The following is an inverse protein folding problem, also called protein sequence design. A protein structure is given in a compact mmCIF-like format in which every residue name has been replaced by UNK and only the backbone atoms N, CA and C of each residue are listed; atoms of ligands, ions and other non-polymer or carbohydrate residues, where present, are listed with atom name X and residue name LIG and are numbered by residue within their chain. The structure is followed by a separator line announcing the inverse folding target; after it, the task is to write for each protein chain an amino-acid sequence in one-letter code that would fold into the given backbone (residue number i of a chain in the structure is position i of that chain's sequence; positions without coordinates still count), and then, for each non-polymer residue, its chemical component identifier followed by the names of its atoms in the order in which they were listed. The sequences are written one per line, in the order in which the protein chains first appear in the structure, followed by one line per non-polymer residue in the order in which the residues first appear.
data_IF_189172502095
#
_entry.id   IF_189172502095
#
_cell.length_a   1.000
_cell.length_b   1.000
_cell.length_c   1.000
_cell.angle_alpha   90.00
_cell.angle_beta   90.00
_cell.angle_gamma   90.00
#
_symmetry.space_group_name_H-M   'P 1'
#
loop_
_entity.id
_entity.type
_entity.pdbx_description
1 polymer ?
#
# COMPACT_ATOMS: atom_id res chain seq x y z
N UNK A 1 -42.39 42.83 -23.24
CA UNK A 1 -41.76 43.52 -22.95
C UNK A 1 -41.61 45.02 -23.00
N UNK A 2 -41.44 45.93 -22.33
CA UNK A 2 -41.55 47.56 -22.11
C UNK A 2 -40.36 48.16 -22.63
N UNK A 3 -40.40 49.37 -22.93
CA UNK A 3 -39.41 49.72 -24.33
C UNK A 3 -38.77 50.30 -23.15
N UNK A 4 -38.67 50.45 -21.51
CA UNK A 4 -38.47 50.85 -20.71
C UNK A 4 -37.04 50.15 -19.93
N UNK A 5 -37.11 48.82 -20.43
CA UNK A 5 -36.18 47.58 -20.06
C UNK A 5 -34.58 47.67 -20.79
N UNK A 6 -34.88 48.39 -21.85
CA UNK A 6 -33.34 48.45 -22.62
C UNK A 6 -32.55 49.87 -22.02
N UNK A 7 -33.03 50.91 -21.33
CA UNK A 7 -31.84 51.52 -21.01
C UNK A 7 -31.37 51.50 -19.75
N UNK A 8 -31.75 50.62 -18.99
CA UNK A 8 -30.56 49.92 -17.86
C UNK A 8 -29.57 49.47 -18.05
N UNK A 9 -28.94 49.41 -18.92
CA UNK A 9 -27.91 48.62 -18.60
C UNK A 9 -27.36 47.19 -17.86
N UNK A 10 -28.21 46.21 -17.69
CA UNK A 10 -28.30 45.71 -16.91
C UNK A 10 -28.08 44.51 -17.48
N UNK A 11 -27.11 43.91 -18.27
CA UNK A 11 -26.93 42.96 -18.32
C UNK A 11 -27.25 41.34 -17.99
N UNK A 12 -27.60 41.00 -18.21
CA UNK A 12 -27.52 39.09 -17.68
C UNK A 12 -26.61 38.89 -16.96
N UNK A 13 -26.76 38.52 -16.24
CA UNK A 13 -25.81 37.80 -15.15
C UNK A 13 -25.47 36.52 -15.93
N UNK A 14 -23.71 36.70 -16.19
CA UNK A 14 -23.10 36.02 -17.22
C UNK A 14 -23.29 34.67 -16.62
N UNK A 15 -23.94 33.75 -16.41
CA UNK A 15 -24.31 32.25 -15.74
C UNK A 15 -23.28 31.23 -16.67
N UNK A 16 -23.11 31.37 -17.49
CA UNK A 16 -21.87 31.01 -18.00
C UNK A 16 -20.49 31.06 -17.83
N UNK A 17 -20.00 31.94 -17.15
CA UNK A 17 -18.82 32.13 -16.61
C UNK A 17 -19.01 32.26 -15.31
N UNK A 18 -19.69 32.12 -14.68
CA UNK A 18 -20.31 31.39 -13.18
C UNK A 18 -20.13 29.09 -13.23
N UNK A 19 -20.48 29.63 -14.26
CA UNK A 19 -20.42 27.52 -14.42
C UNK A 19 -19.54 27.08 -14.48
N UNK A 20 -18.51 27.94 -15.56
CA UNK A 20 -16.97 27.64 -16.00
C UNK A 20 -15.86 27.66 -14.85
N UNK A 21 -16.60 28.81 -13.59
CA UNK A 21 -15.47 28.42 -13.09
C UNK A 21 -15.87 27.59 -11.69
N UNK A 22 -16.59 27.20 -11.45
CA UNK A 22 -17.51 26.07 -10.65
C UNK A 22 -16.97 24.95 -11.73
N UNK A 23 -16.96 24.59 -12.64
CA UNK A 23 -16.46 23.21 -13.22
C UNK A 23 -15.44 23.09 -12.95
N UNK A 24 -14.36 24.31 -13.20
CA UNK A 24 -12.83 23.74 -13.08
C UNK A 24 -12.36 23.90 -11.91
N UNK A 25 -12.86 24.61 -10.60
CA UNK A 25 -12.71 23.92 -9.32
C UNK A 25 -12.84 22.63 -9.28
N UNK A 26 -13.78 22.29 -9.33
CA UNK A 26 -14.72 20.63 -8.86
C UNK A 26 -13.37 19.59 -9.59
N UNK A 27 -13.23 20.02 -10.88
CA UNK A 27 -12.20 19.10 -11.91
C UNK A 27 -10.90 19.02 -11.28
N UNK A 28 -10.53 20.67 -10.59
CA UNK A 28 -9.17 19.91 -10.58
C UNK A 28 -8.64 19.86 -8.53
N UNK A 29 -10.40 19.85 -7.90
CA UNK A 29 -10.20 19.46 -6.53
C UNK A 29 -10.06 17.22 -7.10
N UNK A 30 -11.02 16.74 -8.07
CA UNK A 30 -10.98 15.46 -8.16
C UNK A 30 -9.62 14.98 -8.56
N UNK A 31 -8.80 16.04 -9.06
CA UNK A 31 -7.32 15.48 -9.61
C UNK A 31 -6.55 15.58 -8.27
N UNK A 32 -6.84 16.21 -7.20
CA UNK A 32 -5.98 16.79 -6.07
C UNK A 32 -6.32 15.42 -5.18
N UNK A 33 -7.62 14.87 -5.15
CA UNK A 33 -7.77 14.01 -4.07
C UNK A 33 -7.42 12.49 -4.48
N UNK A 34 -7.82 12.17 -6.15
CA UNK A 34 -6.94 11.43 -6.65
C UNK A 34 -5.45 10.87 -6.28
N UNK A 35 -4.79 12.01 -6.54
CA UNK A 35 -3.53 11.89 -5.98
C UNK A 35 -2.78 11.34 -4.65
N UNK A 36 -3.69 12.22 -3.79
CA UNK A 36 -3.71 11.89 -2.34
C UNK A 36 -4.02 10.39 -2.02
N UNK A 37 -5.22 9.94 -2.40
CA UNK A 37 -5.48 8.76 -2.27
C UNK A 37 -4.48 7.62 -2.63
N UNK A 38 -4.11 7.59 -3.94
CA UNK A 38 -3.01 7.08 -4.72
C UNK A 38 -2.05 6.75 -3.95
N UNK A 39 -1.36 8.28 -3.35
CA UNK A 39 -0.27 8.20 -2.74
C UNK A 39 -0.41 7.66 -1.22
N UNK A 40 -1.68 7.50 -0.35
CA UNK A 40 -2.29 6.99 0.78
C UNK A 40 -1.74 5.43 0.26
N UNK A 41 -2.58 4.78 -0.70
CA UNK A 41 -3.15 3.47 -0.68
C UNK A 41 -1.15 3.21 -1.22
N UNK A 42 -0.50 3.76 -1.57
CA UNK A 42 0.66 3.13 -1.72
C UNK A 42 1.77 3.16 -0.68
N UNK A 43 0.92 4.17 0.21
CA UNK A 43 2.11 4.26 1.93
C UNK A 43 1.39 3.28 2.51
N UNK A 44 0.37 2.74 2.91
CA UNK A 44 -0.16 2.03 3.08
C UNK A 44 0.20 -0.17 2.66
N UNK A 45 0.14 -0.38 1.02
CA UNK A 45 0.97 -1.23 0.49
C UNK A 45 2.45 -1.52 1.46
N UNK A 46 3.26 0.02 1.44
CA UNK A 46 4.78 -0.60 2.04
C UNK A 46 4.25 -0.28 3.40
N UNK A 47 3.79 0.13 4.60
CA UNK A 47 3.03 -0.33 5.99
C UNK A 47 2.59 -1.92 6.11
N UNK A 48 1.70 -2.81 5.09
CA UNK A 48 1.56 -3.70 5.45
C UNK A 48 2.42 -4.77 4.67
N UNK A 49 3.91 -4.71 3.64
CA UNK A 49 4.57 -5.11 3.90
C UNK A 49 5.66 -5.25 5.00
N UNK A 50 6.06 -4.05 5.56
CA UNK A 50 6.99 -3.94 6.73
C UNK A 50 6.06 -4.73 7.90
N UNK A 51 5.08 -5.07 8.27
CA UNK A 51 4.34 -5.43 9.39
C UNK A 51 4.58 -7.01 9.26
N UNK A 52 4.05 -7.47 7.68
CA UNK A 52 3.92 -8.84 7.23
C UNK A 52 5.57 -9.23 7.52
N UNK A 53 6.63 -8.58 7.20
CA UNK A 53 8.71 -9.20 7.55
C UNK A 53 8.48 -8.76 9.12
N UNK A 54 8.03 -8.28 9.70
CA UNK A 54 8.05 -8.24 11.13
C UNK A 54 6.93 -9.61 11.84
N UNK A 55 5.76 -10.13 11.42
CA UNK A 55 4.71 -10.63 12.05
C UNK A 55 6.09 -12.13 11.56
N UNK A 56 6.66 -12.19 10.32
CA UNK A 56 7.36 -13.74 10.19
C UNK A 56 8.54 -13.51 10.81
N UNK A 57 8.89 -12.57 11.28
CA UNK A 57 10.58 -12.57 12.46
C UNK A 57 9.81 -13.03 13.77
N UNK A 58 8.37 -12.27 14.35
CA UNK A 58 7.44 -12.61 15.94
C UNK A 58 7.16 -14.17 15.55
N UNK A 59 6.35 -14.52 14.45
CA UNK A 59 6.10 -15.95 14.76
C UNK A 59 7.62 -16.97 14.34
N UNK A 60 8.72 -16.74 14.17
CA UNK A 60 9.87 -17.21 14.32
C UNK A 60 10.13 -17.50 15.84
N UNK A 61 9.77 -16.36 16.33
CA UNK A 61 10.56 -16.73 17.92
C UNK A 61 9.56 -17.50 18.97
N UNK A 62 8.67 -17.35 17.97
CA UNK A 62 7.64 -18.76 18.66
C UNK A 62 7.87 -20.14 19.16
N UNK A 63 7.84 -20.88 20.25
CA UNK A 63 8.28 -21.72 20.59
C UNK A 63 9.58 -22.23 20.90
N UNK A 64 10.77 -21.03 20.51
CA UNK A 64 11.88 -21.13 20.90
C UNK A 64 12.40 -20.41 21.87
N UNK A 65 13.28 -20.73 22.69
CA UNK A 65 14.03 -20.05 23.68
C UNK A 65 14.26 -18.29 23.62
N UNK A 66 13.57 -17.64 22.28
CA UNK A 66 13.14 -16.22 22.82
C UNK A 66 11.90 -16.06 22.90
N UNK A 67 10.72 -17.32 23.02
CA UNK A 67 9.22 -16.68 23.17
C UNK A 67 9.25 -16.08 24.45
N UNK A 68 8.24 -14.94 24.49
CA UNK A 68 7.95 -13.96 25.74
C UNK A 68 6.20 -13.69 25.49
N UNK A 69 5.84 -13.57 27.07
CA UNK A 69 4.76 -12.74 26.59
C UNK A 69 4.53 -11.45 25.76
N UNK A 70 5.52 -10.79 25.67
CA UNK A 70 5.94 -9.47 25.06
C UNK A 70 5.75 -9.88 23.59
N UNK A 71 6.84 -10.75 22.74
CA UNK A 71 6.95 -11.08 21.80
C UNK A 71 5.61 -11.52 21.09
N UNK A 72 4.43 -12.28 22.41
CA UNK A 72 3.31 -12.63 21.54
C UNK A 72 2.04 -11.41 21.51
N UNK A 73 2.24 -10.61 22.38
CA UNK A 73 1.39 -9.65 22.45
C UNK A 73 1.29 -8.56 21.13
N UNK A 74 2.83 -8.27 21.02
CA UNK A 74 3.25 -7.72 19.65
C UNK A 74 2.94 -8.27 18.09
N UNK A 75 3.07 -9.42 18.56
CA UNK A 75 2.53 -10.56 17.20
C UNK A 75 0.82 -10.18 17.30
N UNK A 76 0.36 -10.21 18.24
CA UNK A 76 -0.87 -10.03 17.83
C UNK A 76 -1.35 -8.30 17.81
N UNK A 77 -1.16 -7.38 18.55
CA UNK A 77 -1.04 -6.17 17.49
C UNK A 77 -0.61 -5.50 16.57
N UNK A 78 0.30 -6.12 16.13
CA UNK A 78 0.89 -6.44 14.63
C UNK A 78 -0.06 -6.96 14.03
N UNK A 79 -0.58 -7.93 13.87
CA UNK A 79 -1.61 -8.80 13.42
C UNK A 79 -2.57 -8.21 12.86
N UNK A 80 -3.61 -7.64 14.45
CA UNK A 80 -4.89 -6.91 14.20
C UNK A 80 -4.33 -5.76 13.24
N UNK A 81 -3.72 -4.94 13.65
CA UNK A 81 -3.70 -3.28 12.99
C UNK A 81 -2.98 -3.85 11.59
N UNK A 82 -2.68 -4.83 11.14
CA UNK A 82 -2.35 -5.43 9.57
C UNK A 82 -3.23 -5.02 8.90
N UNK A 83 -4.00 -6.56 9.47
CA UNK A 83 -5.84 -6.76 9.11
C UNK A 83 -6.38 -5.64 8.88
N UNK A 84 -6.34 -4.25 10.12
CA UNK A 84 -7.54 -2.86 10.13
C UNK A 84 -6.83 -2.43 8.62
N UNK A 85 -5.65 -1.85 8.55
CA UNK A 85 -4.83 -1.26 7.33
C UNK A 85 -5.47 -1.91 5.81
N UNK A 86 -5.06 -3.42 5.83
CA UNK A 86 -6.06 -4.22 4.15
C UNK A 86 -7.22 -3.71 4.52
N UNK A 87 -7.84 -3.63 5.84
CA UNK A 87 -9.68 -3.00 5.42
C UNK A 87 -9.54 -1.65 4.93
N UNK A 88 -9.08 -0.44 5.37
CA UNK A 88 -8.82 0.58 5.15
C UNK A 88 -8.46 0.80 3.37
N UNK A 89 -7.38 -0.19 3.17
CA UNK A 89 -6.60 0.04 1.70
C UNK A 89 -7.52 -0.70 1.23
N UNK A 90 -8.39 -1.57 0.82
CA UNK A 90 -9.55 -2.44 0.66
C UNK A 90 -10.79 -0.59 -0.12
N UNK A 91 -11.25 0.00 1.05
CA UNK A 91 -12.01 1.01 1.08
C UNK A 91 -11.38 1.91 0.38
N UNK A 92 -10.35 2.63 0.66
CA UNK A 92 -9.63 3.35 -1.02
C UNK A 92 -9.62 2.72 -2.12
N UNK A 93 -8.91 1.67 -1.96
CA UNK A 93 -8.88 1.20 -3.84
C UNK A 93 -10.09 1.07 -4.61
N UNK A 94 -11.05 0.45 -3.60
CA UNK A 94 -12.74 0.63 -4.19
C UNK A 94 -13.00 2.53 -4.24
N UNK A 95 -12.64 3.37 -3.57
CA UNK A 95 -13.32 4.81 -3.67
C UNK A 95 -12.17 5.85 -4.55
N UNK A 96 -11.16 4.82 -5.57
CA UNK A 96 -10.14 5.22 -6.52
C UNK A 96 -11.28 4.79 -7.61
N UNK A 97 -12.11 3.86 -8.10
CA UNK A 97 -13.05 3.33 -8.79
C UNK A 97 -13.60 4.57 -9.05
N UNK A 98 -13.92 5.98 -7.83
CA UNK A 98 -15.00 6.51 -8.35
C UNK A 98 -14.67 7.78 -9.01
N UNK A 99 -13.67 7.67 -9.28
CA UNK A 99 -12.89 9.49 -9.80
C UNK A 99 -12.44 9.13 -11.14
N UNK A 100 -13.31 8.85 -12.45
CA UNK A 100 -13.12 8.98 -13.51
C UNK A 100 -13.23 10.28 -14.50
N UNK A 101 -12.25 10.36 -14.73
CA UNK A 101 -11.67 11.77 -15.22
C UNK A 101 -12.79 12.14 -17.18
N UNK A 102 -13.07 12.51 -17.12
CA UNK A 102 -13.92 13.00 -18.70
C UNK A 102 -12.91 13.40 -19.94
N UNK A 103 -11.36 13.69 -19.17
CA UNK A 103 -10.43 13.50 -20.32
C UNK A 103 -10.24 12.09 -20.56
N UNK A 104 -10.18 11.70 -22.10
CA UNK A 104 -9.48 10.42 -22.36
C UNK A 104 -8.26 9.71 -21.78
N UNK A 105 -7.51 10.83 -21.85
CA UNK A 105 -5.98 10.56 -21.80
C UNK A 105 -5.74 10.39 -20.12
N UNK A 106 -6.39 11.58 -19.26
CA UNK A 106 -6.21 11.20 -18.27
C UNK A 106 -6.49 10.14 -17.25
N UNK A 107 -7.98 9.41 -18.16
CA UNK A 107 -8.79 8.27 -17.66
C UNK A 107 -8.12 7.28 -17.86
N UNK A 108 -7.09 6.89 -19.39
CA UNK A 108 -6.36 6.28 -19.69
C UNK A 108 -4.84 6.01 -18.71
N UNK A 109 -4.76 6.68 -18.03
CA UNK A 109 -3.38 7.37 -17.31
C UNK A 109 -3.78 6.95 -15.52
N UNK A 110 -5.27 7.02 -15.15
CA UNK A 110 -5.72 6.83 -13.74
C UNK A 110 -5.56 5.44 -13.61
N UNK A 111 -6.44 4.86 -14.84
CA UNK A 111 -6.88 3.54 -15.26
C UNK A 111 -5.11 2.21 -14.99
N UNK A 112 -4.51 2.88 -15.77
CA UNK A 112 -2.92 2.06 -14.95
C UNK A 112 -2.94 2.05 -13.98
N UNK A 113 -2.61 3.49 -13.62
CA UNK A 113 -2.52 3.17 -11.87
C UNK A 113 -2.85 2.71 -10.76
N UNK A 114 -4.56 2.61 -11.09
CA UNK A 114 -5.31 1.60 -10.75
C UNK A 114 -5.24 0.52 -10.76
N UNK A 115 -4.77 -0.43 -12.15
CA UNK A 115 -4.42 -1.26 -11.80
C UNK A 115 -2.81 -2.31 -11.11
N UNK A 116 -2.30 -1.34 -11.31
CA UNK A 116 -1.02 -1.17 -10.59
C UNK A 116 -1.16 -1.64 -9.49
N UNK A 117 -1.88 -0.64 -8.89
CA UNK A 117 -1.94 -0.84 -7.20
C UNK A 117 -3.35 -1.63 -6.80
N UNK A 118 -3.70 -2.49 -7.52
CA UNK A 118 -4.60 -3.22 -7.33
C UNK A 118 -4.07 -4.63 -7.32
N UNK A 119 -2.67 -4.46 -8.42
CA UNK A 119 -2.20 -5.83 -8.58
C UNK A 119 -1.41 -6.05 -7.28
N UNK A 120 -0.71 -4.79 -7.13
CA UNK A 120 0.36 -5.09 -5.87
C UNK A 120 -0.29 -5.28 -4.45
N UNK A 121 -1.22 -4.63 -4.38
CA UNK A 121 -2.46 -4.86 -3.07
C UNK A 121 -2.41 -6.49 -2.96
N UNK A 122 -3.19 -7.01 -4.16
CA UNK A 122 -3.51 -8.50 -4.14
C UNK A 122 -1.91 -9.23 -3.90
N UNK A 123 -0.91 -8.64 -4.63
CA UNK A 123 0.23 -9.29 -3.61
C UNK A 123 0.61 -9.43 -2.42
N UNK A 124 0.31 -8.36 -1.74
CA UNK A 124 0.54 -8.18 -0.33
C UNK A 124 -0.39 -8.82 0.34
N UNK A 125 -1.57 -8.70 0.36
CA UNK A 125 -3.05 -9.57 0.65
C UNK A 125 -2.38 -10.89 0.93
N UNK A 126 -2.10 -11.39 -0.37
CA UNK A 126 -1.57 -13.02 -0.66
C UNK A 126 -0.13 -13.18 0.52
N UNK A 127 0.53 -12.89 0.63
CA UNK A 127 1.76 -12.83 1.33
C UNK A 127 1.26 -12.48 2.76
N UNK A 128 0.42 -11.63 3.11
CA UNK A 128 -0.17 -11.64 4.41
C UNK A 128 -0.97 -12.96 5.29
N UNK A 129 -1.71 -13.20 3.85
CA UNK A 129 -2.33 -14.37 4.37
C UNK A 129 -1.43 -15.59 4.61
N UNK A 130 -0.66 -15.73 3.87
CA UNK A 130 0.22 -16.93 3.75
C UNK A 130 1.10 -16.58 5.17
N UNK A 131 1.70 -15.43 5.57
CA UNK A 131 2.38 -15.63 7.29
C UNK A 131 1.11 -15.84 8.51
N UNK A 132 0.12 -15.64 8.10
CA UNK A 132 -1.37 -15.76 8.79
C UNK A 132 -1.35 -17.22 9.17
N UNK A 133 -0.99 -17.98 8.12
CA UNK A 133 -1.23 -19.85 7.94
C UNK A 133 -0.07 -19.88 8.78
N UNK A 134 0.88 -19.39 8.37
CA UNK A 134 2.29 -20.02 8.97
C UNK A 134 2.08 -19.52 10.55
N UNK A 135 1.52 -18.89 11.02
CA UNK A 135 1.33 -18.30 12.27
C UNK A 135 0.79 -19.28 13.01
N UNK A 136 -0.96 -19.24 12.70
CA UNK A 136 -1.54 -20.25 12.93
C UNK A 136 -0.65 -21.88 13.49
N UNK A 137 0.08 -22.41 11.98
CA UNK A 137 0.33 -23.50 11.96
C UNK A 137 1.63 -23.64 13.47
N UNK A 138 2.56 -22.88 13.58
CA UNK A 138 3.40 -22.70 14.78
C UNK A 138 2.28 -22.31 16.01
N UNK A 139 1.37 -22.11 15.97
CA UNK A 139 0.71 -21.53 17.56
C UNK A 139 0.01 -23.08 17.47
N UNK A 140 -0.50 -24.15 16.68
CA UNK A 140 -1.39 -25.39 17.07
C UNK A 140 -0.07 -26.32 16.73
N UNK A 141 1.25 -26.05 16.55
CA UNK A 141 2.33 -27.05 17.18
C UNK A 141 2.79 -26.59 18.76
N UNK A 142 2.93 -25.53 19.33
CA UNK A 142 3.46 -25.10 20.80
C UNK A 142 1.84 -25.50 21.54
N UNK A 143 0.77 -25.56 20.94
CA UNK A 143 -0.39 -26.01 22.13
C UNK A 143 0.33 -27.49 21.92
N UNK A 144 -0.18 -27.92 20.82
CA UNK A 144 0.04 -29.62 21.05
C UNK A 144 0.78 -30.21 21.68
N UNK A 145 2.48 -29.51 21.56
CA UNK A 145 3.03 -29.79 22.54
C UNK A 145 2.78 -29.07 24.34
N UNK A 146 2.67 -28.65 24.00
CA UNK A 146 1.91 -27.89 25.90
C UNK A 146 1.07 -28.60 26.57
N UNK A 147 0.44 -29.50 25.47
CA UNK A 147 -1.02 -29.90 25.95
C UNK A 147 -0.24 -31.48 26.58
N UNK A 148 0.86 -32.03 25.24
CA UNK A 148 1.65 -33.64 25.95
C UNK A 148 1.87 -33.37 27.15
N UNK A 149 2.55 -32.36 27.21
CA UNK A 149 3.69 -31.90 28.44
C UNK A 149 2.46 -31.59 29.83
N UNK A 150 1.55 -30.94 29.52
CA UNK A 150 0.47 -31.28 30.48
C UNK A 150 -0.40 -32.33 31.07
N UNK A 151 -0.39 -33.43 30.12
CA UNK A 151 -1.23 -34.71 30.86
C UNK A 151 -0.46 -35.51 30.98
N UNK A 152 1.28 -35.38 30.73
CA UNK A 152 2.49 -35.94 31.36
C UNK A 152 2.44 -35.12 32.98
N UNK A 153 2.00 -33.94 32.81
CA UNK A 153 2.27 -33.28 34.65
C UNK A 153 1.44 -33.66 35.39
N UNK A 154 0.21 -34.11 34.96
CA UNK A 154 -1.02 -34.07 35.47
C UNK A 154 -1.14 -35.91 35.83
N UNK A 155 -0.46 -36.75 34.63
CA UNK A 155 -0.30 -37.87 35.83
C UNK A 155 0.58 -38.16 36.53
N UNK A 156 1.64 -37.37 36.28
CA UNK A 156 2.63 -37.65 37.39
C UNK A 156 1.94 -36.73 38.91
N UNK A 157 1.36 -35.91 38.68
CA UNK A 157 0.11 -35.20 39.51
C UNK A 157 -0.35 -36.82 40.82
N UNK A 158 -1.07 -37.02 39.85
CA UNK A 158 -2.17 -37.94 40.42
C UNK A 158 -0.75 -39.27 40.68
N UNK A 159 0.04 -39.61 40.74
CA UNK A 159 0.64 -40.84 40.81
C UNK A 159 1.62 -40.55 42.04
N UNK A 160 2.19 -38.85 42.33
CA UNK A 160 2.68 -38.57 43.73
C UNK A 160 1.64 -38.30 44.71
N UNK A 161 0.19 -38.46 44.74
CA UNK A 161 -1.14 -37.85 45.05
C UNK A 161 -1.15 -39.64 46.30
N UNK A 162 -1.34 -40.49 45.05
CA UNK A 162 -1.54 -41.87 45.28
C UNK A 162 -0.50 -42.55 46.18
N UNK A 163 0.76 -41.92 46.19
CA UNK A 163 1.61 -42.57 46.65
C UNK A 163 1.60 -41.54 48.82
N UNK A 164 1.22 -40.63 48.56
CA UNK A 164 1.16 -39.84 49.43
C UNK A 164 -0.13 -40.32 50.20
N UNK A 165 -1.47 -40.30 50.09
CA UNK A 165 -2.74 -41.30 50.51
C UNK A 165 -1.96 -42.63 50.91
N UNK A 166 -1.44 -43.42 50.34
CA UNK A 166 -0.56 -45.07 51.22
C UNK A 166 0.33 -44.73 52.11
N UNK A 167 1.21 -43.66 52.02
CA UNK A 167 2.08 -43.10 53.13
C UNK A 167 1.67 -42.27 54.75
N UNK A 168 0.84 -41.99 54.47
CA UNK A 168 0.25 -41.17 55.54
C UNK A 168 -0.07 -41.74 56.98
N UNK A 169 0.03 -43.43 57.22
CA UNK A 169 -0.23 -43.75 58.33
C UNK A 169 1.50 -43.25 58.97
N UNK A 170 2.37 -43.20 58.29
CA UNK A 170 3.68 -42.34 59.08
C UNK A 170 4.14 -41.35 59.34
N UNK A 171 3.32 -40.24 59.27
CA UNK A 171 3.64 -39.01 59.61
C UNK A 171 5.08 -38.63 60.16
N UNK A 172 5.60 -37.78 59.04
CA UNK A 172 7.02 -37.67 58.79
C UNK A 172 7.25 -35.88 57.83
N UNK A 173 8.19 -35.57 58.15
CA UNK A 173 8.71 -34.13 57.63
C UNK A 173 9.06 -34.38 55.59
N UNK A 174 9.23 -36.09 55.67
CA UNK A 174 9.05 -36.11 54.44
C UNK A 174 7.61 -35.88 53.49
N UNK A 175 6.41 -35.73 54.36
CA UNK A 175 5.32 -35.58 53.69
C UNK A 175 5.00 -33.83 53.76
N UNK A 176 5.64 -32.90 53.88
CA UNK A 176 5.46 -31.73 53.77
C UNK A 176 6.76 -31.68 52.21
N UNK A 177 7.68 -31.86 52.51
CA UNK A 177 8.95 -31.93 51.06
C UNK A 177 7.45 -32.29 49.80
N UNK A 178 6.95 -33.38 49.77
CA UNK A 178 6.03 -34.09 48.71
C UNK A 178 4.74 -33.21 48.72
N UNK A 179 4.12 -32.52 49.34
CA UNK A 179 2.85 -31.71 49.11
C UNK A 179 3.68 -30.51 48.70
N UNK A 180 4.89 -29.63 48.85
CA UNK A 180 5.54 -28.75 48.17
C UNK A 180 5.58 -29.08 47.12
N UNK A 181 6.35 -30.05 46.85
CA UNK A 181 6.05 -30.70 45.28
C UNK A 181 5.09 -30.86 44.48
N UNK A 182 4.12 -31.37 45.28
CA UNK A 182 2.59 -31.25 44.56
C UNK A 182 2.09 -29.90 43.83
N UNK A 183 2.41 -28.78 45.27
CA UNK A 183 1.66 -27.71 44.72
C UNK A 183 2.59 -26.94 43.49
N UNK A 184 4.13 -26.95 43.76
CA UNK A 184 4.21 -26.80 42.30
C UNK A 184 4.24 -27.38 41.05
N UNK A 185 3.91 -28.19 40.86
CA UNK A 185 3.86 -29.41 40.00
C UNK A 185 2.43 -28.79 39.41
N UNK A 186 0.96 -28.87 40.43
CA UNK A 186 -0.31 -27.67 40.03
C UNK A 186 -0.35 -26.48 40.06
N UNK A 187 0.73 -25.51 40.09
CA UNK A 187 1.02 -24.16 39.58
C UNK A 187 1.73 -24.13 38.53
N UNK A 188 2.04 -25.25 37.83
CA UNK A 188 2.52 -25.53 36.36
C UNK A 188 1.85 -26.01 35.33
N UNK A 189 0.70 -27.04 35.75
CA UNK A 189 0.22 -27.26 35.36
C UNK A 189 -1.08 -26.59 34.94
N UNK A 190 -1.43 -25.52 35.97
CA UNK A 190 -2.14 -24.29 35.88
C UNK A 190 -1.95 -23.37 34.41
N UNK A 191 -0.54 -22.93 34.65
CA UNK A 191 0.41 -21.88 33.87
C UNK A 191 -0.24 -22.28 32.25
N UNK A 192 0.48 -23.61 31.86
CA UNK A 192 0.48 -24.33 31.11
C UNK A 192 -1.42 -24.60 30.12
N UNK A 193 -2.03 -24.54 31.10
CA UNK A 193 -3.54 -24.70 30.68
C UNK A 193 -3.95 -22.87 29.97
N UNK A 194 -3.51 -22.13 31.06
CA UNK A 194 -3.66 -20.50 30.68
C UNK A 194 -3.59 -20.36 29.37
N UNK A 195 -1.96 -20.55 29.23
CA UNK A 195 -1.18 -20.37 27.78
C UNK A 195 -1.50 -21.00 26.86
N UNK A 196 -1.96 -22.46 27.22
CA UNK A 196 -2.86 -23.22 25.91
C UNK A 196 -3.88 -22.07 25.45
N UNK A 197 -4.73 -22.15 26.52
CA UNK A 197 -6.06 -21.42 26.07
C UNK A 197 -5.90 -19.95 25.62
N UNK A 198 -4.86 -19.46 25.85
CA UNK A 198 -4.50 -18.20 24.95
C UNK A 198 -4.40 -18.43 23.93
N UNK A 199 -3.42 -19.09 23.34
CA UNK A 199 -2.93 -19.86 22.35
C UNK A 199 -3.97 -20.46 21.05
N UNK A 200 -5.17 -21.06 21.93
CA UNK A 200 -6.39 -21.44 21.11
C UNK A 200 -7.03 -20.23 20.38
N UNK A 201 -7.40 -19.53 21.60
CA UNK A 201 -7.95 -18.17 20.91
C UNK A 201 -7.72 -17.20 19.82
N UNK A 202 -5.98 -17.15 19.77
CA UNK A 202 -5.14 -16.27 19.01
C UNK A 202 -5.29 -17.35 17.48
N UNK A 203 -5.36 -18.81 17.52
CA UNK A 203 -5.53 -19.44 16.53
C UNK A 203 -7.15 -19.06 15.81
N UNK A 204 -7.88 -19.18 16.63
CA UNK A 204 -9.39 -18.56 16.10
C UNK A 204 -9.46 -17.15 15.75
N UNK A 205 -8.67 -16.47 16.05
CA UNK A 205 -8.33 -15.03 15.49
C UNK A 205 -7.85 -14.71 14.12
N UNK A 206 -6.75 -16.21 13.70
CA UNK A 206 -6.31 -15.79 12.59
C UNK A 206 -7.04 -16.51 11.89
N UNK A 207 -7.85 -17.77 12.29
CA UNK A 207 -8.43 -18.64 11.37
C UNK A 207 -10.38 -17.20 10.96
N UNK A 208 -10.50 -16.49 11.50
CA UNK A 208 -11.92 -15.42 11.52
C UNK A 208 -10.61 -14.87 10.62
N UNK A 209 -9.57 -14.36 11.18
CA UNK A 209 -8.94 -13.13 9.90
C UNK A 209 -8.81 -13.60 8.16
N UNK A 210 -8.12 -15.33 8.17
CA UNK A 210 -8.36 -15.56 6.97
C UNK A 210 -9.26 -15.38 5.98
N UNK A 211 -10.66 -16.12 7.09
CA UNK A 211 -12.25 -15.83 6.20
C UNK A 211 -12.34 -14.19 5.66
N UNK A 212 -12.24 -13.99 6.78
CA UNK A 212 -11.75 -12.18 6.27
C UNK A 212 -11.09 -11.43 4.89
N UNK A 213 -9.85 -12.25 4.95
CA UNK A 213 -9.07 -11.87 3.77
C UNK A 213 -9.60 -12.52 2.48
N UNK A 214 -10.37 -14.00 2.77
CA UNK A 214 -10.72 -14.43 1.18
C UNK A 214 -12.01 -13.74 0.82
N UNK A 215 -12.58 -12.87 1.22
CA UNK A 215 -13.72 -12.31 0.86
C UNK A 215 -13.16 -10.85 0.50
N UNK A 216 -12.11 -10.11 1.00
CA UNK A 216 -11.63 -9.13 0.45
C UNK A 216 -10.80 -9.78 -1.31
N UNK A 217 -10.44 -10.96 -0.85
CA UNK A 217 -9.71 -11.51 -2.65
C UNK A 217 -10.95 -11.38 -3.00
N UNK A 218 -11.62 -11.91 -2.69
CA UNK A 218 -13.56 -12.10 -3.85
C UNK A 218 -13.42 -10.47 -4.55
N UNK A 219 -13.78 -9.43 -3.45
CA UNK A 219 -13.49 -8.57 -3.99
C UNK A 219 -12.59 -7.91 -4.47
N UNK A 220 -11.55 -7.88 -4.61
CA UNK A 220 -9.88 -7.36 -5.18
C UNK A 220 -10.13 -8.37 -6.77
N UNK A 221 -10.78 -9.87 -6.75
CA UNK A 221 -11.33 -10.01 -7.94
C UNK A 221 -11.93 -9.55 -9.29
N UNK A 222 -12.86 -8.89 -8.86
CA UNK A 222 -13.91 -8.12 -9.26
C UNK A 222 -13.22 -6.90 -10.11
N UNK A 223 -12.72 -5.93 -8.71
CA UNK A 223 -11.94 -5.14 -9.17
C UNK A 223 -10.50 -4.61 -10.14
N UNK A 224 -9.93 -5.81 -10.20
CA UNK A 224 -8.78 -6.30 -11.40
C UNK A 224 -9.27 -7.26 -12.43
N UNK A 225 -10.80 -7.72 -12.34
CA UNK A 225 -11.26 -8.42 -13.94
C UNK A 225 -11.69 -7.35 -14.72
N UNK A 226 -12.08 -6.37 -13.83
CA UNK A 226 -12.97 -5.22 -14.92
C UNK A 226 -12.08 -4.50 -15.32
N UNK A 227 -10.82 -4.89 -15.29
CA UNK A 227 -9.91 -3.58 -15.31
C UNK A 227 -8.97 -4.26 -16.69
N UNK A 228 -8.56 -6.00 -17.35
CA UNK A 228 -7.72 -6.82 -18.22
C UNK A 228 -8.32 -6.27 -19.78
N UNK A 229 -9.58 -6.40 -19.66
CA UNK A 229 -10.19 -6.20 -21.08
C UNK A 229 -9.53 -4.71 -21.99
N UNK A 230 -8.88 -3.95 -21.18
CA UNK A 230 -8.31 -2.82 -21.68
C UNK A 230 -6.80 -1.77 -22.07
N UNK A 231 -6.04 -3.52 -21.71
CA UNK A 231 -4.45 -3.38 -21.48
C UNK A 231 -3.72 -4.04 -22.67
N UNK A 232 -4.62 -4.24 -23.91
CA UNK A 232 -3.55 -5.12 -24.70
C UNK A 232 -3.02 -3.95 -25.78
N UNK A 233 -3.21 -2.81 -25.60
CA UNK A 233 -2.14 -1.10 -26.14
C UNK A 233 -0.96 -1.47 -25.21
N UNK A 234 -0.28 -1.43 -23.95
CA UNK A 234 1.09 -1.23 -23.54
C UNK A 234 2.23 -1.76 -24.27
N UNK A 235 1.93 -2.26 -25.02
CA UNK A 235 3.52 -2.68 -25.75
C UNK A 235 3.64 -2.07 -27.28
N UNK A 236 2.33 -1.40 -27.58
CA UNK A 236 2.06 0.11 -28.58
C UNK A 236 2.95 0.88 -27.85
N UNK A 237 2.36 1.51 -26.76
CA UNK A 237 2.54 3.05 -26.02
C UNK A 237 4.44 3.39 -25.74
N UNK A 238 4.68 1.95 -24.77
CA UNK A 238 6.36 2.18 -24.59
C UNK A 238 7.03 2.42 -26.10
N UNK A 239 6.61 1.79 -26.82
CA UNK A 239 6.93 2.10 -28.01
C UNK A 239 6.85 3.39 -28.98
N UNK A 240 5.77 3.72 -29.09
CA UNK A 240 5.54 5.07 -29.60
C UNK A 240 6.29 6.36 -28.30
N UNK A 241 6.41 5.92 -27.09
CA UNK A 241 7.29 7.01 -26.51
C UNK A 241 8.67 6.80 -26.46
N UNK A 242 9.78 5.89 -27.02
CA UNK A 242 10.45 6.14 -27.61
C UNK A 242 10.70 6.09 -28.57
N UNK A 243 9.91 6.34 -29.72
CA UNK A 243 9.86 6.54 -30.83
C UNK A 243 9.91 8.37 -31.36
N UNK A 244 8.70 8.67 -30.12
CA UNK A 244 8.21 10.20 -30.03
C UNK A 244 9.95 10.91 -29.49
N UNK A 245 10.34 10.58 -28.40
CA UNK A 245 11.54 10.71 -27.86
C UNK A 245 12.84 10.67 -28.79
N UNK A 246 13.14 9.85 -29.58
CA UNK A 246 13.74 9.60 -30.73
C UNK A 246 13.35 10.94 -31.88
N UNK A 247 12.50 11.12 -32.14
CA UNK A 247 12.37 12.05 -33.52
C UNK A 247 12.12 13.62 -32.87
N UNK A 248 11.78 13.58 -31.32
CA UNK A 248 12.40 14.79 -30.85
C UNK A 248 14.06 15.32 -30.57
N UNK A 249 15.12 14.44 -30.18
CA UNK A 249 15.96 14.57 -30.33
C UNK A 249 16.11 14.49 -32.02
N UNK A 250 16.14 14.26 -32.63
CA UNK A 250 16.77 14.34 -34.43
C UNK A 250 16.12 15.86 -35.20
N UNK A 251 14.96 16.31 -34.71
CA UNK A 251 14.55 17.30 -34.62
C UNK A 251 15.18 18.75 -34.00
N UNK A 252 15.74 18.38 -32.54
CA UNK A 252 16.96 19.52 -32.43
C UNK A 252 18.16 19.51 -33.03
N UNK A 253 18.70 18.10 -33.37
CA UNK A 253 20.06 18.25 -34.53
C UNK A 253 19.64 19.32 -35.66
N UNK A 254 18.71 18.66 -36.36
CA UNK A 254 18.20 19.65 -37.34
C UNK A 254 18.22 21.08 -37.67
N UNK A 255 17.61 21.34 -35.94
CA UNK A 255 17.11 22.90 -35.71
C UNK A 255 18.49 23.25 -35.64
N UNK A 256 19.45 22.49 -34.70
CA UNK A 256 20.68 23.28 -34.39
C UNK A 256 21.80 23.47 -35.83
N UNK A 257 21.49 22.41 -36.86
CA UNK A 257 22.27 22.70 -37.95
C UNK A 257 21.23 23.98 -38.45
N UNK A 258 20.44 24.22 -38.92
CA UNK A 258 19.37 25.44 -39.41
C UNK A 258 20.06 26.82 -38.74
N UNK A 259 19.68 26.45 -37.45
CA UNK A 259 20.62 27.89 -37.14
C UNK A 259 21.96 28.32 -37.04
N UNK A 260 22.87 27.34 -37.27
CA UNK A 260 24.18 27.10 -37.44
C UNK A 260 24.75 27.90 -39.43
N UNK A 261 23.69 27.80 -40.39
CA UNK A 261 23.55 28.18 -41.64
C UNK A 261 23.18 29.24 -41.73
N UNK A 262 21.56 29.66 -40.59
CA UNK A 262 21.53 30.77 -40.73
C UNK A 262 22.16 32.57 -40.11
N UNK A 263 22.79 31.67 -38.75
CA UNK A 263 23.76 32.75 -38.71
C UNK A 263 24.80 33.18 -39.50
N UNK A 264 25.49 32.23 -40.43
CA UNK A 264 26.35 32.55 -41.29
C UNK A 264 26.09 33.63 -42.30
N UNK A 265 24.58 33.01 -42.83
CA UNK A 265 23.66 33.90 -43.97
C UNK A 265 23.34 35.38 -43.27
N UNK A 266 23.50 35.59 -42.22
CA UNK A 266 22.83 36.60 -41.25
C UNK A 266 23.98 37.57 -41.71
N UNK A 267 25.16 37.17 -41.11
CA UNK A 267 26.63 37.62 -41.26
C UNK A 267 26.89 38.43 -42.35
N UNK A 268 27.15 37.61 -43.23
CA UNK A 268 26.96 38.14 -44.34
C UNK A 268 26.72 38.97 -45.27
N UNK A 269 24.72 38.97 -44.65
CA UNK A 269 23.91 39.72 -45.26
C UNK A 269 23.95 41.12 -44.36
N UNK A 270 24.67 41.21 -42.98
CA UNK A 270 25.10 42.27 -42.26
C UNK A 270 26.11 42.94 -42.91
N UNK A 271 27.26 42.72 -43.46
CA UNK A 271 28.53 42.88 -43.91
C UNK A 271 28.20 43.64 -45.16
N UNK A 272 27.15 43.24 -46.21
CA UNK A 272 26.80 44.10 -47.43
C UNK A 272 25.94 45.13 -46.92
N UNK A 273 25.12 45.32 -46.14
CA UNK A 273 24.84 46.35 -45.86
C UNK A 273 25.69 47.38 -45.18
N UNK A 274 26.33 46.62 -44.39
CA UNK A 274 27.37 48.62 -43.59
C UNK A 274 28.66 48.34 -44.45
N UNK A 275 28.55 47.97 -45.57
CA UNK A 275 29.72 48.33 -46.98
C UNK A 275 28.79 49.04 -47.77
N UNK A 276 27.52 48.51 -48.11
CA UNK A 276 26.65 49.85 -48.85
C UNK A 276 26.31 50.99 -48.09
N UNK A 277 26.26 51.18 -46.74
CA UNK A 277 26.25 51.97 -45.88
C UNK A 277 27.50 53.50 -46.34
N UNK A 278 28.38 52.49 -45.99
CA UNK A 278 29.74 52.97 -45.83
C UNK A 278 29.94 53.92 -47.41
N UNK A 279 29.76 53.37 -48.57
CA UNK A 279 29.57 53.87 -49.77
C UNK A 279 28.75 55.21 -49.81
N UNK A 280 27.74 55.20 -49.55
CA UNK A 280 26.60 56.13 -49.46
C UNK A 280 26.70 56.91 -48.75
N UNK A 281 27.67 56.71 -47.37
CA UNK A 281 28.01 57.85 -46.36
C UNK A 281 29.11 58.72 -47.05
N UNK A 282 30.23 58.30 -47.75
CA UNK A 282 31.29 58.44 -48.58
C UNK A 282 31.08 59.26 -49.63
N UNK A 283 30.01 59.12 -51.03
CA UNK A 283 29.16 59.82 -51.70
C UNK A 283 28.54 61.15 -51.09
N UNK A 284 27.83 61.19 -50.15
CA UNK A 284 26.85 62.19 -49.12
C UNK A 284 28.33 63.09 -48.92
N UNK A 285 29.26 62.73 -48.47
CA UNK A 285 30.74 63.94 -48.10
C UNK A 285 31.69 64.57 -48.83
N UNK A 286 31.42 63.46 -49.95
CA UNK A 286 32.48 64.29 -51.37
C UNK A 286 30.99 65.39 -52.09
N UNK A 287 30.03 65.04 -52.33
CA UNK A 287 29.19 65.64 -52.89
C UNK A 287 29.25 67.06 -51.83
N UNK A 288 28.80 66.91 -50.79
CA UNK A 288 28.71 68.08 -50.17
C UNK A 288 29.82 69.31 -50.55
#
# INVERSE_FOLDING_TARGET
MSFNDLEQGLGSPNSSRITTSITQSTVSDDDRQYKELTQRIAQQIFHINGNISNIEKLVNFLGGPRDTIEIRGNLHDVTNATRDLIKDSTQDLKSLSIYQPLDSKKSRQRRLEQQKLSKDFQKVLSSFQNVQRISASRQREYVDKAKATTVMLQSQAVANEEDLEEEQSHGSLMDNQRQVQLEALDNEIEYNELLITEREGEIQNIEQGITELNEIFRDMGMLVNEQESGIQSIYGNVLNITQNTRHAADELVIANRHQKSARRNMCCFLLIITIVGCVLALIIVIAK
#
